data_IF_484309616326
#
_entry.id   IF_484309616326
#
_cell.length_a   1.000
_cell.length_b   1.000
_cell.length_c   1.000
_cell.angle_alpha   90.00
_cell.angle_beta   90.00
_cell.angle_gamma   90.00
#
_symmetry.space_group_name_H-M   'P 1'
#
loop_
_entity.id
_entity.type
_entity.pdbx_description
1 polymer ?
#
# COMPACT_ATOMS: atom_id res chain seq x y z
N UNK A 1 1.37 -20.02 -42.22
CA UNK A 1 0.20 -19.16 -41.88
C UNK A 1 1.38 -18.27 -41.35
N UNK A 2 1.36 -16.74 -41.67
CA UNK A 2 2.82 -15.80 -41.56
C UNK A 2 1.59 -15.61 -40.36
N UNK A 3 2.14 -15.70 -39.01
CA UNK A 3 1.61 -14.93 -37.87
C UNK A 3 1.92 -13.19 -38.11
N UNK A 4 0.70 -12.63 -37.57
CA UNK A 4 0.54 -11.38 -37.96
C UNK A 4 1.33 -10.46 -36.74
N UNK A 5 1.78 -9.65 -36.86
CA UNK A 5 3.37 -8.88 -36.21
C UNK A 5 1.69 -9.04 -35.08
N UNK A 6 2.02 -9.35 -33.98
CA UNK A 6 1.62 -8.84 -32.63
C UNK A 6 1.12 -7.46 -32.36
N UNK A 7 -0.17 -7.24 -32.88
CA UNK A 7 -1.01 -5.85 -31.92
C UNK A 7 -0.74 -6.14 -30.17
N UNK A 8 -0.39 -4.88 -30.01
CA UNK A 8 0.23 -4.66 -28.46
C UNK A 8 -1.10 -5.15 -28.31
N UNK A 9 -1.20 -5.30 -26.52
CA UNK A 9 -2.54 -5.53 -25.76
C UNK A 9 -3.23 -4.47 -26.23
N UNK A 10 -4.60 -5.05 -26.12
CA UNK A 10 -6.29 -4.12 -26.74
C UNK A 10 -6.51 -3.86 -25.10
N UNK A 11 -5.95 -4.21 -24.06
CA UNK A 11 -6.41 -4.25 -22.47
C UNK A 11 -6.12 -3.27 -21.64
N UNK A 12 -7.08 -2.39 -21.33
CA UNK A 12 -6.29 -1.53 -20.45
C UNK A 12 -5.53 -1.87 -18.60
N UNK A 13 -4.41 -0.82 -18.80
CA UNK A 13 -3.84 -0.82 -16.99
C UNK A 13 -4.75 -1.37 -16.16
N UNK A 14 -3.91 -2.12 -15.25
CA UNK A 14 -4.49 -3.15 -14.14
C UNK A 14 -5.43 -3.76 -13.93
N UNK A 15 -6.09 -3.80 -15.47
CA UNK A 15 -7.15 -5.02 -15.91
C UNK A 15 -5.97 -6.66 -15.71
N UNK A 16 -6.69 -7.58 -14.76
CA UNK A 16 -6.46 -8.63 -14.76
C UNK A 16 -6.78 -9.51 -16.13
N UNK A 17 -5.75 -10.44 -16.39
CA UNK A 17 -5.66 -11.81 -17.77
C UNK A 17 -7.09 -12.43 -17.32
N UNK A 18 -7.99 -12.70 -17.89
CA UNK A 18 -8.81 -13.44 -17.80
C UNK A 18 -9.33 -14.70 -18.84
N UNK A 19 -9.89 -16.09 -18.48
CA UNK A 19 -9.20 -17.20 -19.53
C UNK A 19 -9.26 -17.22 -20.84
N UNK A 20 -10.40 -16.23 -21.36
CA UNK A 20 -10.86 -15.86 -22.86
C UNK A 20 -9.87 -14.85 -23.67
N UNK A 21 -8.99 -13.94 -22.73
CA UNK A 21 -8.24 -13.04 -23.10
C UNK A 21 -7.30 -13.48 -23.97
N UNK A 22 -7.16 -12.73 -25.27
CA UNK A 22 -6.19 -13.21 -26.23
C UNK A 22 -4.36 -13.42 -26.12
N UNK A 23 -4.16 -12.89 -24.92
CA UNK A 23 -3.08 -12.82 -24.53
C UNK A 23 -2.56 -13.73 -23.58
N UNK A 24 -3.26 -14.70 -22.78
CA UNK A 24 -3.08 -15.88 -22.69
C UNK A 24 -2.20 -17.02 -23.25
N UNK A 25 -1.16 -17.62 -22.69
CA UNK A 25 0.00 -18.23 -23.42
C UNK A 25 0.83 -17.53 -23.93
N UNK A 26 0.88 -16.46 -24.15
CA UNK A 26 2.15 -15.29 -24.96
C UNK A 26 3.38 -16.00 -24.07
N UNK A 27 4.39 -15.92 -25.14
CA UNK A 27 5.64 -16.28 -23.75
C UNK A 27 5.92 -14.87 -23.35
N UNK A 28 6.69 -15.10 -21.95
CA UNK A 28 7.02 -14.12 -20.79
C UNK A 28 8.55 -13.46 -20.83
N UNK A 29 8.77 -12.83 -21.16
CA UNK A 29 10.37 -12.43 -20.93
C UNK A 29 10.73 -11.85 -20.11
N UNK A 30 11.22 -12.27 -18.91
CA UNK A 30 11.49 -11.09 -17.57
C UNK A 30 12.60 -10.55 -18.12
N UNK A 31 12.33 -8.84 -17.24
CA UNK A 31 13.29 -7.65 -17.69
C UNK A 31 14.22 -7.74 -17.01
N UNK A 32 15.13 -8.05 -17.64
CA UNK A 32 16.85 -8.10 -17.26
C UNK A 32 17.31 -6.96 -16.91
N UNK A 33 17.23 -7.02 -14.97
CA UNK A 33 17.62 -6.58 -14.00
C UNK A 33 17.40 -4.73 -13.57
N UNK A 34 16.77 -4.57 -12.74
CA UNK A 34 16.84 -3.38 -12.14
C UNK A 34 15.76 -2.45 -12.56
N UNK A 35 14.39 -3.25 -11.82
CA UNK A 35 13.16 -2.60 -12.59
C UNK A 35 12.88 -2.04 -11.21
N UNK A 36 12.27 -0.75 -10.89
CA UNK A 36 12.60 -0.25 -10.14
C UNK A 36 11.71 0.73 -9.79
N UNK A 37 10.38 1.75 -8.55
CA UNK A 37 9.48 2.23 -8.46
C UNK A 37 10.62 3.37 -7.94
N UNK A 38 10.24 4.71 -8.58
CA UNK A 38 10.23 6.05 -8.30
C UNK A 38 9.02 7.39 -8.52
N UNK A 39 9.63 8.19 -7.60
CA UNK A 39 8.22 9.40 -7.46
C UNK A 39 8.84 10.26 -8.20
N UNK A 40 8.72 11.34 -9.26
CA UNK A 40 9.14 12.61 -9.71
C UNK A 40 8.34 13.60 -8.82
N UNK A 41 9.46 14.42 -7.89
CA UNK A 41 8.39 15.06 -6.88
C UNK A 41 8.16 16.61 -7.88
N UNK A 42 7.09 17.55 -8.06
CA UNK A 42 6.42 17.97 -9.26
C UNK A 42 5.93 19.45 -7.95
N UNK A 43 5.69 19.23 -6.43
CA UNK A 43 5.43 19.83 -5.88
C UNK A 43 6.02 20.17 -4.63
N UNK A 44 5.31 19.72 -3.62
CA UNK A 44 5.60 19.90 -2.06
C UNK A 44 6.94 18.76 -1.85
N UNK A 45 7.85 19.12 -1.54
CA UNK A 45 9.06 18.59 -0.84
C UNK A 45 8.91 17.45 -0.22
N UNK A 46 9.27 16.12 -0.95
CA UNK A 46 8.55 15.09 -0.55
C UNK A 46 7.69 14.45 -1.68
N UNK A 47 7.57 12.77 -1.33
CA UNK A 47 6.07 12.75 -2.14
C UNK A 47 5.08 12.59 -1.50
N UNK A 48 4.12 13.07 -2.34
CA UNK A 48 2.62 13.86 -1.92
C UNK A 48 1.56 13.33 -3.23
N UNK A 49 0.37 13.99 -3.09
CA UNK A 49 -0.78 13.39 -3.83
C UNK A 49 -0.53 13.66 -5.47
N UNK A 50 0.09 14.88 -5.56
CA UNK A 50 0.51 15.29 -7.01
C UNK A 50 1.35 14.30 -7.35
N UNK A 51 2.47 13.85 -7.17
CA UNK A 51 3.34 13.59 -7.76
C UNK A 51 3.39 12.23 -8.62
N UNK A 52 3.93 12.27 -10.23
CA UNK A 52 4.06 11.07 -10.61
C UNK A 52 4.42 9.75 -10.46
N UNK A 53 4.13 8.69 -10.37
CA UNK A 53 5.03 7.16 -9.77
C UNK A 53 5.52 6.66 -11.03
N UNK A 54 5.77 5.67 -11.16
CA UNK A 54 6.79 5.36 -12.49
C UNK A 54 7.30 4.14 -12.26
N UNK A 55 7.21 2.77 -12.65
CA UNK A 55 7.79 1.22 -13.20
C UNK A 55 9.08 2.00 -13.66
N UNK A 56 9.97 2.29 -13.23
CA UNK A 56 11.64 2.46 -13.72
C UNK A 56 11.87 1.33 -14.76
N UNK A 57 12.60 0.99 -15.73
CA UNK A 57 12.93 -0.08 -16.52
C UNK A 57 13.98 0.35 -16.69
N UNK A 58 15.36 0.20 -15.93
CA UNK A 58 16.67 0.23 -16.55
C UNK A 58 17.85 0.02 -15.89
N UNK A 59 18.38 -0.53 -17.10
CA UNK A 59 20.06 -1.13 -15.87
C UNK A 59 20.72 -0.18 -15.30
N UNK A 60 20.50 1.00 -15.25
CA UNK A 60 21.44 2.19 -14.77
C UNK A 60 21.12 2.60 -13.72
N UNK A 61 19.69 2.20 -12.88
CA UNK A 61 19.07 2.33 -11.96
C UNK A 61 18.33 3.75 -11.81
N UNK A 62 17.46 3.89 -11.01
CA UNK A 62 16.15 4.89 -10.57
C UNK A 62 17.17 6.69 -10.12
N UNK A 63 17.20 7.05 -11.42
CA UNK A 63 17.47 8.15 -11.56
C UNK A 63 17.15 9.46 -12.34
N UNK A 64 16.59 8.99 -13.16
CA UNK A 64 15.19 10.03 -13.95
C UNK A 64 14.80 9.21 -14.95
N UNK A 65 13.54 9.72 -15.13
CA UNK A 65 12.65 8.76 -15.74
C UNK A 65 12.62 8.80 -17.39
N UNK A 66 12.81 7.39 -18.16
CA UNK A 66 13.26 7.25 -19.55
C UNK A 66 12.04 6.87 -20.46
N UNK A 67 12.26 6.81 -21.96
CA UNK A 67 11.30 6.52 -22.77
C UNK A 67 11.33 4.69 -22.60
N UNK A 68 10.42 4.47 -22.71
CA UNK A 68 10.31 2.99 -21.83
C UNK A 68 9.84 2.84 -20.67
N UNK A 69 9.81 3.72 -19.69
CA UNK A 69 9.29 3.81 -18.14
C UNK A 69 8.00 3.81 -18.18
N UNK A 70 7.13 2.96 -17.80
CA UNK A 70 5.96 3.16 -17.29
C UNK A 70 5.33 4.17 -16.61
N UNK A 71 4.12 4.67 -16.36
CA UNK A 71 3.26 5.59 -15.90
C UNK A 71 2.42 4.42 -15.15
N UNK A 72 2.51 4.52 -13.50
CA UNK A 72 1.94 3.74 -12.49
C UNK A 72 0.89 4.69 -12.03
N UNK A 73 0.62 6.28 -12.31
CA UNK A 73 -0.24 7.44 -11.90
C UNK A 73 -0.24 7.78 -13.70
N UNK A 74 -1.42 8.46 -13.91
CA UNK A 74 -1.70 9.42 -14.86
C UNK A 74 -1.05 10.90 -14.86
N UNK A 75 -0.29 11.21 -15.73
CA UNK A 75 0.16 13.05 -15.94
C UNK A 75 0.04 13.59 -17.18
N UNK A 76 -0.31 14.88 -16.94
CA UNK A 76 -0.32 16.06 -17.88
C UNK A 76 -0.93 15.00 -19.30
N UNK A 77 -2.36 14.25 -18.86
CA UNK A 77 -3.12 13.87 -20.04
C UNK A 77 -2.65 12.43 -20.56
N UNK A 78 -1.34 11.76 -20.14
CA UNK A 78 -1.38 10.33 -20.31
C UNK A 78 -1.39 9.91 -19.19
N UNK A 79 -2.36 8.44 -19.81
CA UNK A 79 -2.97 7.93 -18.68
C UNK A 79 -2.10 6.26 -18.21
N UNK A 80 -2.11 6.47 -16.86
CA UNK A 80 -1.60 5.26 -16.51
C UNK A 80 -1.29 3.75 -17.06
N UNK A 81 -0.64 2.94 -16.87
CA UNK A 81 0.13 2.39 -17.98
C UNK A 81 0.68 2.84 -19.14
N UNK A 82 0.06 4.12 -19.77
CA UNK A 82 1.41 4.24 -20.60
C UNK A 82 2.64 4.55 -20.39
N UNK A 83 3.32 4.14 -21.79
CA UNK A 83 5.24 4.24 -21.59
C UNK A 83 5.69 5.73 -21.71
N UNK A 84 6.85 6.28 -21.36
CA UNK A 84 6.91 7.43 -21.24
C UNK A 84 7.98 7.46 -22.95
N UNK A 85 7.26 8.30 -23.96
CA UNK A 85 7.90 8.95 -25.07
C UNK A 85 9.05 9.49 -25.05
N UNK A 86 9.85 10.10 -25.98
CA UNK A 86 11.28 10.42 -25.72
C UNK A 86 10.67 12.42 -25.75
N UNK A 87 9.41 12.98 -26.29
CA UNK A 87 9.47 14.20 -26.48
C UNK A 87 7.98 14.15 -25.05
N UNK A 88 8.05 13.33 -24.44
CA UNK A 88 6.74 13.87 -23.26
C UNK A 88 7.63 14.24 -22.31
N UNK A 89 6.47 15.59 -21.31
CA UNK A 89 7.40 16.40 -20.60
C UNK A 89 8.03 15.71 -19.31
N UNK A 90 7.33 14.93 -18.74
CA UNK A 90 7.72 14.20 -18.22
C UNK A 90 9.28 13.29 -18.33
N UNK A 91 9.78 13.33 -19.48
CA UNK A 91 11.11 12.52 -20.00
C UNK A 91 12.45 13.57 -19.33
N UNK A 92 13.00 12.63 -19.26
CA UNK A 92 14.27 13.12 -18.21
C UNK A 92 14.02 13.32 -17.17
N UNK A 93 13.11 13.86 -16.33
CA UNK A 93 12.76 14.12 -15.00
C UNK A 93 13.29 13.36 -13.95
N UNK A 94 14.01 14.54 -12.91
CA UNK A 94 14.83 13.35 -11.61
C UNK A 94 13.57 12.44 -11.25
N UNK A 95 13.91 11.21 -10.82
CA UNK A 95 13.26 10.16 -10.17
C UNK A 95 13.88 10.26 -8.67
N UNK A 96 13.13 10.57 -7.78
CA UNK A 96 13.64 10.08 -6.44
C UNK A 96 12.97 8.12 -6.41
N UNK A 97 13.65 7.55 -5.76
CA UNK A 97 13.47 6.15 -5.76
C UNK A 97 12.36 6.04 -3.94
N UNK A 98 11.44 4.77 -4.75
CA UNK A 98 10.39 4.34 -3.61
C UNK A 98 10.54 3.00 -3.56
N UNK A 99 10.73 3.01 -2.05
CA UNK A 99 10.26 1.86 -1.14
C UNK A 99 9.16 1.50 -1.22
N UNK A 100 9.05 0.14 -1.92
CA UNK A 100 7.45 -0.17 -2.45
C UNK A 100 7.17 -1.53 -2.29
N UNK A 101 6.37 -1.93 -1.98
CA UNK A 101 5.50 -3.55 -1.95
C UNK A 101 4.57 -3.31 -2.79
N UNK A 102 4.40 -4.69 -3.85
CA UNK A 102 2.71 -4.56 -4.12
C UNK A 102 2.43 -5.59 -3.66
N UNK A 103 1.36 -5.32 -3.15
CA UNK A 103 0.27 -6.10 -1.83
C UNK A 103 -1.31 -6.48 -2.35
N UNK A 104 -2.06 -7.54 -2.25
CA UNK A 104 -3.32 -7.36 -2.24
C UNK A 104 -4.37 -7.11 -1.58
N UNK A 105 -5.37 -6.79 -1.96
CA UNK A 105 -6.41 -6.57 0.01
C UNK A 105 -7.34 -7.81 -0.55
N UNK A 106 -7.02 -9.02 0.52
CA UNK A 106 -7.97 -10.66 0.73
C UNK A 106 -9.19 -9.84 0.66
N UNK A 107 -10.13 -9.94 -0.18
CA UNK A 107 -11.51 -9.72 0.06
C UNK A 107 -12.49 -10.86 0.27
N UNK A 108 -12.24 -12.17 0.03
CA UNK A 108 -12.97 -13.47 0.76
C UNK A 108 -12.06 -14.06 1.59
N UNK A 109 -11.27 -13.55 2.24
CA UNK A 109 -10.27 -14.29 3.48
C UNK A 109 -9.49 -15.24 2.83
N UNK A 110 -9.27 -16.28 1.49
CA UNK A 110 -9.01 -16.64 0.68
C UNK A 110 -7.18 -16.54 1.42
N UNK A 111 -6.52 -18.13 0.94
CA UNK A 111 -5.15 -17.87 2.02
C UNK A 111 -4.05 -17.48 0.56
N UNK A 112 -4.60 -17.27 -0.95
CA UNK A 112 -3.34 -16.79 -1.61
C UNK A 112 -4.25 -15.36 -2.09
N UNK A 113 -3.62 -14.67 -3.36
CA UNK A 113 -4.55 -13.98 -4.11
C UNK A 113 -5.08 -14.63 -5.43
N UNK A 114 -6.59 -13.74 -5.82
CA UNK A 114 -7.37 -14.22 -6.64
C UNK A 114 -7.32 -13.09 -7.48
N UNK A 115 -8.62 -13.70 -8.09
CA UNK A 115 -9.14 -12.85 -9.51
C UNK A 115 -9.93 -11.44 -9.23
N UNK A 116 -10.48 -11.87 -7.84
CA UNK A 116 -11.39 -10.07 -7.12
C UNK A 116 -10.45 -9.41 -6.64
N UNK A 117 -9.71 -10.24 -5.97
CA UNK A 117 -8.37 -8.88 -5.18
C UNK A 117 -7.81 -8.26 -5.63
N UNK A 118 -8.25 -6.79 -5.09
CA UNK A 118 -7.25 -5.39 -5.64
C UNK A 118 -5.90 -5.30 -5.51
N UNK A 119 -5.44 -5.09 -5.95
CA UNK A 119 -3.91 -5.10 -6.04
C UNK A 119 -3.13 -3.16 -6.21
N UNK A 120 -2.30 -3.40 -5.53
CA UNK A 120 -1.94 -2.08 -4.85
C UNK A 120 -0.13 -2.16 -4.88
N UNK A 121 -0.05 -0.80 -5.16
CA UNK A 121 1.72 -0.38 -4.86
C UNK A 121 1.18 0.18 -3.19
N UNK A 122 1.57 -0.51 -2.15
CA UNK A 122 1.69 -0.07 -1.06
C UNK A 122 3.24 0.65 -0.26
N UNK A 123 3.38 1.59 0.20
CA UNK A 123 4.48 2.45 0.67
C UNK A 123 4.41 1.77 2.16
N UNK A 124 5.75 0.96 2.10
CA UNK A 124 5.73 0.43 3.25
C UNK A 124 5.76 1.16 4.74
N UNK A 125 5.37 0.57 5.61
CA UNK A 125 5.32 1.04 7.13
C UNK A 125 6.02 2.10 7.51
N UNK A 126 7.48 2.93 6.73
CA UNK A 126 8.27 3.72 7.45
C UNK A 126 7.94 4.88 7.23
N UNK A 127 6.54 5.41 6.09
CA UNK A 127 6.11 6.63 5.95
C UNK A 127 4.40 6.75 6.44
N UNK A 128 3.72 5.58 6.87
CA UNK A 128 2.47 5.65 7.50
C UNK A 128 2.25 6.06 9.19
N UNK A 129 3.54 6.23 9.56
CA UNK A 129 3.56 7.19 10.71
C UNK A 129 3.62 8.82 10.98
N UNK A 130 2.03 9.51 10.99
CA UNK A 130 1.47 10.19 10.50
C UNK A 130 2.68 11.21 10.78
N UNK A 131 3.22 12.17 10.20
CA UNK A 131 4.33 13.44 10.14
C UNK A 131 3.39 14.52 10.53
N UNK A 132 3.06 14.55 12.06
CA UNK A 132 2.51 15.87 12.59
C UNK A 132 3.32 15.37 14.25
N UNK A 133 4.74 15.72 14.21
CA UNK A 133 4.96 15.60 15.18
C UNK A 133 6.17 15.26 15.90
N UNK A 134 7.19 15.28 15.17
CA UNK A 134 8.47 14.71 15.46
C UNK A 134 9.73 15.92 15.78
N UNK A 135 9.01 17.18 16.75
CA UNK A 135 9.96 18.22 16.95
C UNK A 135 10.36 18.11 18.27
N UNK A 136 11.82 17.65 18.55
CA UNK A 136 13.00 17.91 19.36
C UNK A 136 13.07 16.80 20.58
N UNK A 137 14.22 16.24 20.31
CA UNK A 137 14.83 15.36 21.71
C UNK A 137 14.84 16.02 22.73
N UNK A 138 13.73 15.84 23.49
CA UNK A 138 13.89 16.60 25.54
C UNK A 138 14.32 15.07 25.93
N UNK A 139 15.76 16.14 26.83
CA UNK A 139 16.17 15.36 28.32
C UNK A 139 15.27 14.71 28.95
N UNK A 140 15.26 13.65 29.42
CA UNK A 140 14.44 13.54 30.59
C UNK A 140 15.34 13.95 31.70
N UNK A 141 14.49 14.99 32.63
CA UNK A 141 15.01 14.42 33.74
C UNK A 141 13.70 14.47 34.58
N UNK A 142 13.89 13.33 35.79
CA UNK A 142 13.05 12.92 36.67
C UNK A 142 11.73 14.12 36.78
N UNK A 143 10.59 13.01 36.35
CA UNK A 143 9.28 13.76 37.30
C UNK A 143 8.58 12.62 37.93
N UNK A 144 7.86 12.65 39.01
CA UNK A 144 6.86 11.54 39.68
C UNK A 144 5.90 11.56 38.74
N UNK A 145 5.09 10.32 39.18
CA UNK A 145 3.47 9.97 38.47
C UNK A 145 2.68 10.98 38.07
N UNK A 146 1.81 10.75 37.04
CA UNK A 146 1.51 12.00 36.52
C UNK A 146 0.06 12.23 36.45
N UNK A 147 -0.47 13.08 37.07
CA UNK A 147 -1.92 13.82 37.24
C UNK A 147 -2.55 13.87 35.92
N UNK A 148 -1.91 14.15 34.78
CA UNK A 148 -2.35 14.96 33.78
C UNK A 148 -3.05 14.25 32.53
N UNK A 149 -4.51 14.33 32.75
CA UNK A 149 -5.07 14.36 31.28
C UNK A 149 -5.46 15.97 31.15
N UNK A 150 -5.74 16.92 31.93
CA UNK A 150 -5.77 18.19 31.84
C UNK A 150 -5.20 19.21 30.77
N UNK A 151 -4.52 18.41 30.25
CA UNK A 151 -3.44 19.15 28.81
C UNK A 151 -4.69 18.93 27.42
N UNK A 152 -4.97 19.77 27.59
CA UNK A 152 -6.37 19.54 26.50
C UNK A 152 -5.53 19.10 24.94
N UNK A 153 -5.71 17.52 24.94
CA UNK A 153 -5.19 16.64 23.76
C UNK A 153 -5.20 17.77 22.71
N UNK A 154 -4.65 17.96 21.51
CA UNK A 154 -4.24 18.67 20.69
C UNK A 154 -5.08 18.06 19.75
N UNK A 155 -5.75 19.38 19.34
CA UNK A 155 -6.63 18.73 18.02
C UNK A 155 -5.79 18.10 16.66
N UNK A 156 -4.73 17.96 16.81
CA UNK A 156 -3.77 17.41 15.76
C UNK A 156 -3.75 15.73 16.42
N UNK A 157 -4.37 15.32 17.14
CA UNK A 157 -3.71 13.78 17.42
C UNK A 157 -5.04 12.93 17.16
N UNK A 158 -6.13 13.55 17.26
CA UNK A 158 -6.99 12.11 16.45
C UNK A 158 -7.48 13.08 14.83
N UNK A 159 -7.15 11.24 14.21
CA UNK A 159 -7.15 10.92 12.74
C UNK A 159 -8.50 10.40 13.13
N UNK A 160 -9.41 10.67 11.64
CA UNK A 160 -10.51 10.31 11.22
C UNK A 160 -10.31 8.93 10.82
N UNK A 161 -11.35 7.37 11.54
CA UNK A 161 -11.04 6.34 10.92
C UNK A 161 -12.51 5.61 10.77
N UNK A 162 -13.21 5.25 9.64
CA UNK A 162 -14.55 4.62 9.56
C UNK A 162 -14.74 3.56 10.49
N UNK A 163 -16.06 3.25 10.51
CA UNK A 163 -16.31 2.46 11.64
C UNK A 163 -16.33 0.96 10.80
N UNK A 164 -16.21 -0.16 11.36
CA UNK A 164 -15.98 -1.41 11.09
C UNK A 164 -17.70 -1.93 11.02
N UNK A 165 -17.76 -1.91 9.82
CA UNK A 165 -19.64 -2.70 9.79
C UNK A 165 -19.04 -4.38 9.61
N UNK A 166 -19.94 -5.19 10.31
CA UNK A 166 -20.46 -6.35 10.78
C UNK A 166 -20.27 -7.32 9.12
N UNK A 167 -19.93 -7.42 8.56
CA UNK A 167 -19.79 -8.15 7.49
C UNK A 167 -18.53 -8.61 7.62
N UNK A 168 -18.38 -9.59 9.11
CA UNK A 168 -18.05 -11.26 9.02
C UNK A 168 -16.91 -11.06 8.14
N UNK A 169 -15.69 -10.22 8.38
CA UNK A 169 -14.58 -10.56 8.54
C UNK A 169 -13.31 -11.21 9.38
N UNK A 170 -13.54 -12.55 9.54
CA UNK A 170 -12.96 -13.43 10.42
C UNK A 170 -11.12 -12.80 9.66
N UNK A 171 -10.74 -12.00 10.82
CA UNK A 171 -8.87 -12.14 10.74
C UNK A 171 -8.51 -12.96 11.69
N UNK A 172 -7.81 -14.01 11.53
CA UNK A 172 -7.21 -14.66 12.98
C UNK A 172 -5.84 -13.64 13.64
N UNK A 173 -6.49 -13.74 14.55
CA UNK A 173 -5.91 -12.95 15.53
C UNK A 173 -6.42 -11.83 15.69
N UNK A 174 -7.02 -10.92 14.48
CA UNK A 174 -7.24 -9.36 15.01
C UNK A 174 -8.38 -9.34 15.87
N UNK A 175 -8.63 -8.37 16.53
CA UNK A 175 -9.70 -7.94 17.35
C UNK A 175 -10.87 -6.96 17.42
N UNK A 176 -11.75 -7.15 17.62
CA UNK A 176 -12.96 -6.11 17.14
C UNK A 176 -12.78 -5.35 18.87
N UNK A 177 -12.33 -3.52 18.79
CA UNK A 177 -13.14 -3.09 19.64
C UNK A 177 -13.93 -2.11 19.32
N UNK A 178 -15.22 -2.28 21.10
CA UNK A 178 -16.32 -1.32 20.58
C UNK A 178 -16.22 -0.04 21.66
N UNK A 179 -16.81 0.35 21.30
CA UNK A 179 -16.53 1.84 22.07
C UNK A 179 -18.19 2.00 22.98
N UNK A 180 -18.17 3.10 23.87
CA UNK A 180 -19.85 3.06 24.33
C UNK A 180 -21.22 3.14 23.03
N UNK A 181 -20.44 4.31 22.44
CA UNK A 181 -21.50 4.92 21.00
C UNK A 181 -21.58 3.89 20.13
N UNK A 182 -20.95 2.63 19.56
CA UNK A 182 -21.18 1.25 19.12
C UNK A 182 -20.40 1.89 17.89
N UNK A 183 -19.04 2.46 18.32
CA UNK A 183 -17.78 2.45 17.13
C UNK A 183 -17.00 1.16 17.26
N UNK A 184 -16.72 0.73 16.24
CA UNK A 184 -15.81 -0.70 16.10
C UNK A 184 -14.52 -0.30 15.66
N UNK A 185 -13.83 -0.42 16.46
CA UNK A 185 -12.27 -0.63 15.49
C UNK A 185 -11.87 -2.00 15.67
N UNK A 186 -11.54 -2.64 14.34
CA UNK A 186 -10.66 -3.85 14.48
C UNK A 186 -9.19 -3.37 14.57
N UNK A 187 -8.39 -4.32 15.53
CA UNK A 187 -7.08 -4.20 15.75
C UNK A 187 -6.52 -5.32 15.75
N UNK A 188 -4.91 -5.82 15.78
CA UNK A 188 -4.14 -6.69 15.98
C UNK A 188 -2.78 -6.34 17.00
N UNK A 189 -4.24 -6.38 18.44
CA UNK A 189 -3.59 -6.07 19.69
C UNK A 189 -4.03 -7.08 20.66
N UNK A 190 -3.77 -7.27 22.36
CA UNK A 190 -4.52 -7.82 23.26
C UNK A 190 -4.62 -6.57 24.13
N UNK A 191 -5.96 -6.88 24.57
CA UNK A 191 -6.97 -5.55 25.47
C UNK A 191 -5.91 -6.25 26.96
N UNK A 192 -5.86 -5.38 27.40
CA UNK A 192 -5.35 -5.14 28.69
C UNK A 192 -7.34 -4.49 29.64
N UNK A 193 -8.06 -3.40 28.84
CA UNK A 193 -9.48 -3.21 29.67
C UNK A 193 -10.23 -4.15 28.89
N UNK A 194 -11.41 -4.44 29.77
CA UNK A 194 -12.44 -5.24 29.19
C UNK A 194 -13.68 -4.45 28.32
N UNK A 195 -13.33 -3.11 29.15
CA UNK A 195 -14.42 -2.32 28.03
C UNK A 195 -13.87 -0.72 28.25
N UNK A 196 -14.74 0.20 27.47
CA UNK A 196 -14.19 1.24 27.08
C UNK A 196 -13.78 2.58 28.42
N UNK A 197 -13.12 2.92 28.90
CA UNK A 197 -13.38 4.07 30.24
C UNK A 197 -13.03 5.71 29.47
N UNK A 198 -13.61 6.69 30.22
CA UNK A 198 -13.67 7.52 29.81
C UNK A 198 -12.11 8.10 30.22
N UNK A 199 -11.65 8.81 29.45
CA UNK A 199 -10.34 9.24 29.15
C UNK A 199 -10.35 11.02 29.61
N UNK A 200 -11.76 11.47 28.42
CA UNK A 200 -11.18 13.09 28.88
C UNK A 200 -12.60 13.72 27.70
N UNK A 201 -12.40 14.89 28.02
CA UNK A 201 -13.02 15.55 26.33
C UNK A 201 -12.25 15.73 25.40
N UNK A 202 -12.44 16.11 23.76
CA UNK A 202 -12.17 16.42 22.89
C UNK A 202 -13.08 17.31 22.06
N UNK A 203 -12.81 19.09 21.67
CA UNK A 203 -13.73 19.81 21.28
C UNK A 203 -15.50 19.72 21.98
N UNK A 204 -15.26 19.31 23.27
CA UNK A 204 -16.83 19.16 24.05
C UNK A 204 -17.64 17.90 23.70
N UNK A 205 -16.65 16.71 22.82
CA UNK A 205 -17.18 15.18 23.22
C UNK A 205 -16.51 14.57 23.78
N UNK A 206 -17.13 13.21 24.43
CA UNK A 206 -16.27 12.68 25.75
C UNK A 206 -15.51 11.53 24.92
N UNK A 207 -14.09 11.32 25.18
CA UNK A 207 -13.03 10.68 24.82
C UNK A 207 -12.82 9.28 25.60
N UNK A 208 -13.38 8.42 24.78
CA UNK A 208 -13.07 6.90 26.09
C UNK A 208 -11.90 6.13 25.25
N UNK A 209 -10.77 5.38 26.00
CA UNK A 209 -10.29 4.87 25.70
C UNK A 209 -10.48 3.27 26.37
N UNK A 210 -9.53 2.60 25.32
CA UNK A 210 -9.42 0.72 26.15
C UNK A 210 -7.54 0.47 25.67
N UNK A 211 -7.12 0.60 26.88
CA UNK A 211 -5.68 -0.10 26.54
C UNK A 211 -5.15 -1.53 26.07
N UNK A 212 -4.31 -0.92 25.10
CA UNK A 212 -3.96 -2.77 24.43
C UNK A 212 -2.93 -2.93 25.56
N UNK A 213 -2.03 -4.14 24.91
CA UNK A 213 -0.54 -4.46 25.31
C UNK A 213 0.19 -3.31 24.54
N UNK A 214 0.00 -3.25 23.44
CA UNK A 214 0.90 -2.12 22.42
C UNK A 214 0.40 -0.95 22.07
N UNK A 215 -0.60 -0.57 22.50
CA UNK A 215 -1.04 1.03 22.20
C UNK A 215 -2.25 1.10 23.38
N UNK A 216 -2.69 2.43 22.92
CA UNK A 216 -3.71 2.81 23.95
C UNK A 216 -4.64 3.41 22.87
N UNK A 217 -5.81 3.06 22.78
CA UNK A 217 -7.19 3.08 21.74
C UNK A 217 -7.90 4.50 21.86
N UNK A 218 -8.18 5.83 21.96
CA UNK A 218 -8.60 6.44 22.47
C UNK A 218 -10.08 6.95 20.67
N UNK A 219 -11.08 6.95 21.35
CA UNK A 219 -11.99 7.27 20.59
C UNK A 219 -12.99 8.64 21.09
N UNK A 220 -13.30 9.42 20.11
CA UNK A 220 -14.09 10.78 20.40
C UNK A 220 -15.58 10.35 20.09
N UNK A 221 -16.39 10.03 21.18
CA UNK A 221 -17.56 9.53 21.35
C UNK A 221 -18.45 10.48 20.03
N UNK A 222 -19.50 9.53 19.38
CA UNK A 222 -20.46 10.42 18.36
C UNK A 222 -20.05 10.94 17.30
N UNK A 223 -18.16 10.39 16.35
CA UNK A 223 -17.48 10.71 15.49
C UNK A 223 -16.85 9.89 15.28
N UNK A 224 -16.41 9.70 14.24
CA UNK A 224 -14.95 8.47 13.94
C UNK A 224 -13.62 8.56 14.02
N UNK A 225 -13.84 9.68 14.95
CA UNK A 225 -12.13 10.03 15.43
C UNK A 225 -11.69 9.11 16.10
N UNK A 226 -10.35 8.63 16.00
CA UNK A 226 -9.92 7.68 16.83
C UNK A 226 -7.70 8.66 17.38
N UNK A 227 -7.83 8.25 18.27
CA UNK A 227 -6.17 8.39 18.64
C UNK A 227 -5.72 6.90 18.89
N UNK A 228 -4.00 6.76 18.16
CA UNK A 228 -3.64 5.56 18.71
C UNK A 228 -2.51 5.99 19.61
N UNK A 229 -1.84 5.91 20.86
CA UNK A 229 -0.40 5.79 21.42
C UNK A 229 -0.01 4.72 21.73
N UNK A 230 1.10 4.61 21.69
CA UNK A 230 1.89 3.64 21.63
C UNK A 230 1.98 3.50 22.85
N UNK A 231 1.47 2.40 23.49
CA UNK A 231 2.23 2.07 24.86
C UNK A 231 3.91 2.09 25.72
N UNK A 232 3.87 3.60 26.68
CA UNK A 232 5.08 3.80 27.39
C UNK A 232 5.53 2.22 27.94
N UNK A 233 6.41 1.36 26.96
CA UNK A 233 7.34 0.20 27.74
C UNK A 233 7.73 1.16 28.18
N UNK A 234 7.78 0.89 30.09
CA UNK A 234 8.34 0.94 30.78
C UNK A 234 9.35 0.52 31.22
N UNK A 235 10.52 0.99 30.86
CA UNK A 235 12.03 0.38 30.50
C UNK A 235 12.40 -0.11 32.13
N UNK A 236 11.73 -0.27 33.04
CA UNK A 236 12.49 -0.61 34.44
C UNK A 236 11.86 -1.72 34.98
N UNK A 237 11.03 -2.67 34.17
CA UNK A 237 10.66 -3.69 35.25
C UNK A 237 10.39 -4.79 34.56
N UNK A 238 11.53 -5.56 33.91
CA UNK A 238 11.50 -6.80 33.25
C UNK A 238 11.39 -7.40 34.33
N UNK A 239 10.24 -7.63 34.23
CA UNK A 239 9.10 -9.10 34.97
C UNK A 239 8.96 -10.20 33.64
N UNK A 240 10.32 -11.48 33.37
CA UNK A 240 9.80 -11.82 32.90
C UNK A 240 8.52 -12.70 32.25
N UNK A 241 7.47 -12.52 32.05
CA UNK A 241 6.66 -12.66 30.96
C UNK A 241 7.11 -13.40 30.42
N UNK A 242 7.69 -14.98 30.14
CA UNK A 242 8.17 -15.91 29.75
C UNK A 242 6.46 -15.92 28.52
N UNK A 243 6.96 -15.21 27.38
CA UNK A 243 6.23 -15.67 26.36
C UNK A 243 6.68 -16.86 25.41
N UNK A 244 6.03 -17.86 25.81
CA UNK A 244 5.79 -19.37 25.50
C UNK A 244 5.55 -18.82 23.76
N UNK A 245 6.38 -19.09 22.95
CA UNK A 245 6.09 -19.56 21.89
C UNK A 245 4.93 -18.50 21.02
N UNK A 246 5.01 -17.29 20.91
CA UNK A 246 4.51 -16.08 20.48
C UNK A 246 5.21 -16.17 18.69
N UNK A 247 4.00 -17.11 17.83
CA UNK A 247 4.03 -16.26 16.40
C UNK A 247 4.07 -15.21 16.44
N UNK A 248 4.83 -14.69 15.74
CA UNK A 248 5.41 -13.26 15.15
C UNK A 248 4.14 -13.35 14.38
N UNK A 249 3.34 -12.74 14.40
CA UNK A 249 2.32 -12.03 13.86
C UNK A 249 2.53 -11.18 13.40
N UNK A 250 2.67 -11.27 11.73
CA UNK A 250 3.33 -10.24 10.67
C UNK A 250 2.45 -9.18 10.85
N UNK A 251 2.96 -7.87 11.07
CA UNK A 251 2.38 -6.98 11.12
C UNK A 251 1.63 -6.44 10.28
N UNK A 252 0.09 -6.73 10.50
CA UNK A 252 -1.18 -6.56 9.30
C UNK A 252 -0.86 -5.11 9.16
N UNK A 253 -0.60 -4.60 7.76
CA UNK A 253 -0.41 -3.67 7.15
C UNK A 253 -1.89 -2.98 6.34
N UNK A 254 -1.79 -1.55 6.68
CA UNK A 254 -3.08 -1.28 6.18
C UNK A 254 -2.67 -0.54 4.72
N UNK A 255 -3.77 -0.39 3.77
CA UNK A 255 -4.12 0.39 2.61
C UNK A 255 -3.82 2.06 3.35
N UNK A 256 -2.76 2.97 2.81
CA UNK A 256 -2.32 4.11 3.16
C UNK A 256 -2.73 4.87 2.44
N UNK A 257 -3.08 6.11 2.86
CA UNK A 257 -2.72 7.07 1.59
C UNK A 257 -1.73 7.50 0.59
N UNK A 258 -2.04 7.62 -0.37
CA UNK A 258 -0.89 7.66 -1.69
C UNK A 258 -0.43 6.24 -1.85
N UNK A 259 -0.73 5.05 -1.35
CA UNK A 259 -0.48 3.64 -2.30
C UNK A 259 -1.25 3.96 -3.06
N UNK A 260 -0.74 3.35 -4.33
CA UNK A 260 -1.56 3.21 -5.90
C UNK A 260 -2.50 2.38 -5.71
N UNK A 261 -3.17 2.19 -6.34
CA UNK A 261 -4.30 0.70 -6.73
C UNK A 261 -3.90 0.65 -8.18
N UNK A 262 -2.79 -0.33 -8.50
CA UNK A 262 -2.64 -1.46 -9.45
C UNK A 262 -3.44 -1.75 -10.35
N UNK A 263 -4.74 -2.39 -9.63
CA UNK A 263 -6.41 -2.65 -10.06
C UNK A 263 -7.63 -1.53 -9.93
N UNK A 264 -8.47 -1.68 -10.61
CA UNK A 264 -10.02 -1.11 -9.77
C UNK A 264 -10.10 -1.40 -7.99
N UNK A 265 -10.73 -0.79 -7.54
CA UNK A 265 -10.80 -1.07 -6.15
C UNK A 265 -11.97 0.04 -6.04
N UNK A 266 -13.38 -0.45 -5.50
CA UNK A 266 -14.29 0.39 -4.95
C UNK A 266 -14.87 1.53 -5.69
N UNK A 267 -14.95 0.75 -6.96
CA UNK A 267 -15.35 1.97 -8.03
C UNK A 267 -14.29 2.94 -8.46
N UNK A 268 -13.01 3.02 -7.66
CA UNK A 268 -11.98 3.69 -8.11
C UNK A 268 -11.15 2.93 -9.06
N UNK A 269 -10.45 3.81 -10.54
CA UNK A 269 -9.76 3.50 -11.41
C UNK A 269 -8.15 2.68 -10.97
N UNK A 270 -7.94 2.08 -11.76
CA UNK A 270 -6.10 1.49 -11.40
C UNK A 270 -5.27 2.84 -11.80
N UNK A 271 -4.57 3.12 -11.19
CA UNK A 271 -3.32 4.35 -11.47
C UNK A 271 -4.04 5.81 -10.36
N UNK A 272 -4.80 5.45 -10.10
CA UNK A 272 -5.54 6.46 -8.52
C UNK A 272 -4.87 6.29 -7.39
N UNK A 273 -3.76 7.22 -6.98
CA UNK A 273 -3.88 7.05 -5.25
C UNK A 273 -4.75 6.93 -4.72
N UNK A 274 -4.47 6.46 -3.78
CA UNK A 274 -5.74 6.02 -2.19
C UNK A 274 -5.52 7.74 -1.53
N UNK A 275 -6.59 8.40 -1.51
CA UNK A 275 -6.71 9.28 -0.62
C UNK A 275 -7.68 9.06 0.71
N UNK A 276 -7.12 10.27 1.44
CA UNK A 276 -7.87 10.24 2.70
C UNK A 276 -10.20 10.01 2.38
N UNK A 277 -10.31 9.06 3.13
CA UNK A 277 -11.63 8.39 2.99
C UNK A 277 -12.25 7.47 1.68
N UNK A 278 -11.46 7.40 1.22
CA UNK A 278 -11.28 6.39 0.05
C UNK A 278 -12.10 5.08 0.64
N UNK A 279 -13.20 4.52 0.16
CA UNK A 279 -13.69 3.19 0.50
C UNK A 279 -12.55 2.00 0.72
N UNK A 280 -11.51 2.05 0.29
CA UNK A 280 -10.66 1.10 0.18
C UNK A 280 -9.42 1.47 1.40
N UNK A 281 -9.48 2.89 2.08
CA UNK A 281 -8.43 3.23 2.69
C UNK A 281 -8.77 2.64 4.02
N UNK A 282 -7.71 2.25 4.81
CA UNK A 282 -7.55 2.03 6.10
C UNK A 282 -8.06 -0.09 5.72
N UNK A 283 -7.77 -0.39 5.10
CA UNK A 283 -8.14 -2.15 4.74
C UNK A 283 -7.17 -2.56 5.06
N UNK A 284 -6.80 -4.06 5.72
CA UNK A 284 -5.95 -4.61 5.41
C UNK A 284 -5.36 -5.19 4.31
N UNK A 285 -4.28 -5.16 3.97
CA UNK A 285 -3.61 -6.07 3.16
C UNK A 285 -2.89 -7.04 3.32
N UNK A 286 -2.95 -8.34 2.59
CA UNK A 286 -2.18 -8.86 2.76
C UNK A 286 -0.44 -9.10 3.12
N UNK A 287 -0.49 -9.86 4.51
CA UNK A 287 1.14 -10.00 4.87
C UNK A 287 1.89 -10.17 3.88
N UNK A 288 1.85 -11.07 3.03
CA UNK A 288 2.89 -11.69 1.82
C UNK A 288 2.49 -10.46 0.83
N UNK A 289 3.67 -9.68 0.51
CA UNK A 289 3.91 -8.69 -0.79
C UNK A 289 4.12 -9.72 -2.07
N UNK A 290 3.71 -9.44 -2.89
CA UNK A 290 3.93 -10.00 -4.37
C UNK A 290 4.90 -9.74 -4.70
N UNK A 291 4.95 -8.59 -4.67
CA UNK A 291 6.54 -7.88 -5.61
C UNK A 291 6.84 -7.41 -4.00
N UNK A 292 8.28 -7.20 -3.83
CA UNK A 292 9.14 -6.21 -3.05
C UNK A 292 9.86 -5.26 -4.06
N UNK A 293 9.97 -3.52 -4.33
CA UNK A 293 11.15 -3.26 -4.75
C UNK A 293 11.70 -2.36 -3.39
N UNK A 294 12.95 -3.14 -2.86
CA UNK A 294 13.84 -2.77 -1.98
C UNK A 294 14.97 -2.65 -2.59
N UNK A 295 16.00 -2.16 -2.16
CA UNK A 295 17.84 -1.79 -3.09
C UNK A 295 18.48 -3.16 -2.53
N UNK A 296 17.66 -3.70 -1.86
CA UNK A 296 18.55 -5.53 -1.37
C UNK A 296 18.03 -6.42 -1.98
N UNK A 297 16.45 -6.46 -2.52
CA UNK A 297 16.10 -7.71 -2.90
C UNK A 297 14.87 -7.13 -4.10
N UNK A 298 15.93 -7.48 -5.46
CA UNK A 298 14.43 -6.83 -6.78
C UNK A 298 14.07 -8.46 -7.17
N UNK A 299 12.75 -9.41 -6.73
CA UNK A 299 12.07 -9.95 -6.79
C UNK A 299 11.85 -9.48 -8.40
N UNK A 300 12.49 -8.98 -8.76
CA UNK A 300 11.92 -8.33 -10.48
C UNK A 300 11.64 -9.36 -11.03
N UNK A 301 11.63 -10.65 -11.36
CA UNK A 301 11.51 -11.71 -11.95
C UNK A 301 9.85 -11.75 -11.88
N UNK A 302 9.30 -11.14 -11.24
CA UNK A 302 7.78 -11.44 -11.62
C UNK A 302 7.48 -10.17 -12.43
N UNK A 303 8.21 -9.20 -12.57
CA UNK A 303 7.66 -8.67 -13.89
C UNK A 303 8.63 -9.19 -15.26
N UNK A 304 7.29 -9.12 -16.20
CA UNK A 304 8.11 -9.32 -17.57
C UNK A 304 7.17 -8.68 -18.55
N UNK A 305 7.91 -8.91 -19.76
CA UNK A 305 7.50 -8.67 -20.77
C UNK A 305 6.95 -9.57 -21.65
N UNK A 306 5.64 -9.39 -22.80
CA UNK A 306 5.74 -9.62 -23.50
C UNK A 306 6.23 -9.03 -25.04
N UNK A 307 7.17 -9.49 -25.71
CA UNK A 307 8.27 -9.32 -27.14
C UNK A 307 7.11 -9.04 -28.30
N UNK A 308 6.47 -7.98 -28.38
CA UNK A 308 5.10 -7.95 -29.11
C UNK A 308 6.02 -7.94 -30.92
N UNK A 309 7.37 -7.29 -30.97
CA UNK A 309 8.02 -7.42 -32.39
C UNK A 309 8.76 -8.23 -32.64
N UNK A 310 9.08 -9.09 -31.46
CA UNK A 310 10.03 -10.17 -31.86
C UNK A 310 11.43 -10.02 -31.83
N UNK A 311 12.40 -8.77 -30.94
CA UNK A 311 13.62 -8.60 -31.22
C UNK A 311 14.29 -9.28 -29.86
N UNK A 312 13.24 -9.56 -29.04
CA UNK A 312 13.71 -10.08 -27.78
C UNK A 312 14.44 -8.97 -26.82
N UNK A 313 14.04 -8.26 -27.14
CA UNK A 313 14.44 -7.17 -26.00
C UNK A 313 13.31 -5.96 -25.55
N UNK A 314 12.94 -5.71 -24.30
CA UNK A 314 12.10 -4.47 -24.02
C UNK A 314 11.99 -3.65 -24.41
N UNK A 315 10.84 -3.10 -25.14
CA UNK A 315 10.89 -1.73 -25.91
C UNK A 315 9.26 -1.00 -26.41
N UNK A 316 9.22 0.08 -26.84
CA UNK A 316 8.19 0.05 -26.80
C UNK A 316 6.75 -0.54 -27.41
N UNK A 317 6.65 -1.32 -28.00
CA UNK A 317 5.68 -1.81 -28.31
C UNK A 317 5.21 -3.25 -27.62
N UNK A 318 6.31 -3.40 -26.91
CA UNK A 318 6.18 -4.54 -25.62
C UNK A 318 4.89 -4.54 -24.78
N UNK A 319 4.29 -5.50 -24.15
CA UNK A 319 3.08 -5.34 -23.13
C UNK A 319 3.82 -6.13 -21.73
N UNK A 320 3.88 -5.43 -20.65
CA UNK A 320 4.14 -5.64 -18.98
C UNK A 320 3.55 -6.26 -18.25
N UNK A 321 3.66 -7.51 -17.85
CA UNK A 321 2.69 -7.24 -17.10
C UNK A 321 3.73 -8.24 -15.48
N UNK A 322 2.76 -7.94 -14.60
CA UNK A 322 2.92 -8.44 -13.38
C UNK A 322 2.89 -10.26 -13.09
N UNK A 323 3.96 -11.05 -12.92
CA UNK A 323 3.21 -12.41 -12.95
C UNK A 323 3.57 -12.99 -11.67
N UNK A 324 2.37 -13.94 -10.88
CA UNK A 324 1.73 -14.10 -9.56
C UNK A 324 2.49 -15.31 -9.33
N UNK A 325 3.06 -15.58 -7.84
CA UNK A 325 3.24 -16.67 -7.83
C UNK A 325 2.76 -18.05 -8.03
N UNK A 326 2.97 -19.08 -8.18
CA UNK A 326 2.12 -20.75 -8.88
C UNK A 326 1.72 -20.44 -10.12
N UNK A 327 1.90 -18.96 -10.94
CA UNK A 327 1.92 -19.10 -12.59
C UNK A 327 3.31 -19.92 -13.10
N UNK A 328 3.23 -20.81 -14.71
CA UNK A 328 3.93 -20.30 -15.47
C UNK A 328 4.63 -19.29 -15.64
N UNK A 329 5.79 -18.85 -14.53
CA UNK A 329 6.69 -17.50 -15.48
C UNK A 329 7.10 -17.07 -16.56
N UNK A 330 7.29 -18.00 -17.25
CA UNK A 330 7.36 -18.25 -18.69
C UNK A 330 6.11 -18.01 -19.90
N UNK A 331 4.81 -18.08 -19.54
CA UNK A 331 3.81 -16.81 -20.16
C UNK A 331 3.01 -16.61 -19.59
N UNK A 332 2.27 -15.11 -19.93
CA UNK A 332 0.91 -14.93 -19.55
C UNK A 332 -0.30 -15.78 -19.23
N UNK A 333 -0.53 -15.81 -18.11
CA UNK A 333 -1.58 -16.92 -17.47
C UNK A 333 -2.41 -15.74 -16.92
N UNK A 334 -3.69 -16.60 -16.48
CA UNK A 334 -4.99 -15.81 -16.11
C UNK A 334 -4.50 -15.68 -14.56
N UNK A 335 -5.14 -14.54 -14.50
CA UNK A 335 -4.89 -13.35 -13.03
C UNK A 335 -3.27 -13.10 -12.64
N UNK A 336 -2.56 -12.80 -14.06
CA UNK A 336 -1.81 -11.95 -13.57
C UNK A 336 -2.49 -10.30 -14.47
N UNK A 337 -1.40 -9.51 -14.32
CA UNK A 337 -1.53 -8.23 -13.96
C UNK A 337 -1.22 -7.23 -15.03
N UNK A 338 -1.82 -6.91 -16.27
CA UNK A 338 -1.48 -5.64 -17.14
C UNK A 338 -0.68 -4.66 -16.05
N UNK A 339 0.45 -4.35 -16.75
CA UNK A 339 0.84 -2.98 -15.87
C UNK A 339 1.24 -2.13 -17.34
N UNK A 340 0.93 -2.57 -18.46
CA UNK A 340 1.19 -1.43 -19.61
C UNK A 340 -0.60 -1.33 -19.69
N UNK A 341 -0.92 -0.41 -20.60
CA UNK A 341 -2.23 -0.19 -21.05
C UNK A 341 -1.96 -0.39 -22.91
N UNK A 342 -3.18 -0.91 -23.38
CA UNK A 342 -2.69 -0.17 -25.24
C UNK A 342 -2.26 0.85 -25.80
N UNK A 343 -1.18 0.59 -26.48
CA UNK A 343 -0.29 1.94 -27.39
C UNK A 343 -1.31 2.35 -27.42
N UNK A 344 -1.74 3.70 -27.86
CA UNK A 344 -3.14 4.53 -28.28
C UNK A 344 -2.46 4.67 -29.91
#
# INVERSE_FOLDING_TARGET
MLANPGCSSEYPFGTKVLQADADVGRPIYGISADASVGYWDTGTPGYDETDPVYLHISAQGCSATRSGDIRLTSFEGHPAGSKIEPQDDDSNQPLTPMAATIRYLNLHGSQAYDLEDPVYLHQGAWNCVDVQGAGSAMTYADQDPDPHLDKEASASDFAERLPYRDRGIFIAGARCISFTDGYKLLISDRFIDVAPKAAGMWRGLMVEVIHGLKADYYHALGTWFVKISPAKMNSEGSDKWAYDGGVAFSATELICTNDIRLSNSGGLAAGTKVVNFDPDQNKIVASQALVSFSAENTEAARIGYFDANGDGIYDYPDDVYLNFPGSDTSSVAVNNLRLSGPIP
#
